data_IF_819805032250
#
_entry.id   IF_819805032250
#
_cell.length_a   1.000
_cell.length_b   1.000
_cell.length_c   1.000
_cell.angle_alpha   90.00
_cell.angle_beta   90.00
_cell.angle_gamma   90.00
#
_symmetry.space_group_name_H-M   'P 1'
#
loop_
_entity.id
_entity.type
_entity.pdbx_description
1 polymer ?
#
# COMPACT_ATOMS: atom_id res chain seq x y z
N UNK A 1 -6.41 6.47 -8.75
CA UNK A 1 -5.79 7.68 -8.37
C UNK A 1 -5.31 7.75 -6.81
N UNK A 2 -3.95 7.29 -6.96
CA UNK A 2 -3.34 6.83 -5.33
C UNK A 2 -3.87 7.71 -4.50
N UNK A 3 -4.79 7.13 -3.80
CA UNK A 3 -4.70 7.77 -2.39
C UNK A 3 -4.15 7.66 -1.07
N UNK A 4 -3.21 9.17 -0.79
CA UNK A 4 -2.72 8.66 0.48
C UNK A 4 -3.05 7.95 1.63
N UNK A 5 -2.35 7.02 2.20
CA UNK A 5 -2.37 5.89 3.19
C UNK A 5 -2.54 6.81 4.50
N UNK A 6 -3.34 6.66 5.47
CA UNK A 6 -3.02 6.71 7.03
C UNK A 6 -4.39 6.21 7.79
N UNK A 7 -4.13 6.82 8.95
CA UNK A 7 -5.09 6.25 10.21
C UNK A 7 -6.23 6.70 9.82
N UNK A 8 -7.21 5.36 9.92
CA UNK A 8 -8.40 5.79 9.51
C UNK A 8 -8.80 5.88 8.23
N UNK A 9 -7.89 5.87 7.37
CA UNK A 9 -8.11 5.72 5.65
C UNK A 9 -7.40 4.61 5.55
N UNK A 10 -8.62 4.35 4.01
CA UNK A 10 -8.46 3.40 3.27
C UNK A 10 -7.39 4.04 1.71
N UNK A 11 -6.18 4.01 1.62
CA UNK A 11 -5.40 4.45 0.27
C UNK A 11 -5.55 3.24 -0.98
N UNK A 12 -4.56 3.86 -1.41
CA UNK A 12 -3.89 2.65 -2.70
C UNK A 12 -2.50 3.09 -2.94
N UNK A 13 -2.71 2.04 -3.09
CA UNK A 13 -0.85 1.79 -3.53
C UNK A 13 -0.97 0.92 -4.78
N UNK A 14 0.55 1.07 -5.83
CA UNK A 14 0.58 0.43 -7.14
C UNK A 14 1.69 -0.57 -6.83
N UNK A 15 1.50 -2.03 -6.56
CA UNK A 15 2.37 -3.33 -6.58
C UNK A 15 2.92 -3.23 -7.86
N UNK A 16 4.13 -3.70 -8.19
CA UNK A 16 4.75 -4.42 -9.26
C UNK A 16 4.71 -6.07 -8.94
N UNK A 17 3.93 -6.60 -9.55
CA UNK A 17 3.29 -8.25 -9.40
C UNK A 17 4.51 -8.72 -10.78
N UNK A 18 5.62 -9.43 -10.58
CA UNK A 18 6.67 -9.75 -11.58
C UNK A 18 5.59 -10.77 -12.34
N UNK A 19 4.78 -11.94 -12.01
CA UNK A 19 4.23 -12.71 -12.54
C UNK A 19 2.96 -12.36 -13.35
N UNK A 20 2.84 -11.33 -13.05
CA UNK A 20 1.33 -10.10 -13.96
C UNK A 20 2.11 -9.54 -14.93
N UNK A 21 3.47 -9.35 -15.30
CA UNK A 21 3.82 -8.37 -16.24
C UNK A 21 3.27 -6.77 -16.20
N UNK A 22 3.17 -6.54 -14.87
CA UNK A 22 2.19 -5.20 -14.45
C UNK A 22 2.25 -4.82 -13.39
N UNK A 23 2.08 -3.27 -13.49
CA UNK A 23 1.46 -2.83 -11.83
C UNK A 23 0.02 -2.65 -11.87
N UNK A 24 -0.26 -3.28 -10.39
CA UNK A 24 -1.68 -3.49 -10.04
C UNK A 24 -2.33 -2.44 -8.81
N UNK A 25 -3.05 -1.98 -8.83
CA UNK A 25 -3.70 -1.11 -7.41
C UNK A 25 -3.95 -1.70 -7.06
N UNK A 26 -3.85 -1.88 -5.06
CA UNK A 26 -4.41 -2.67 -4.30
C UNK A 26 -4.89 -1.60 -3.16
N UNK A 27 -6.01 -1.45 -2.63
CA UNK A 27 -6.57 -0.89 -1.20
C UNK A 27 -5.16 -1.27 -0.36
N UNK A 28 -4.80 -0.48 0.57
CA UNK A 28 -3.91 -0.28 1.39
C UNK A 28 -4.39 0.03 2.74
N UNK A 29 -4.26 -0.38 3.85
CA UNK A 29 -4.25 -0.07 5.26
C UNK A 29 -2.44 0.12 5.56
N UNK A 30 -2.66 0.73 6.58
CA UNK A 30 -1.49 1.18 7.95
C UNK A 30 -1.15 -0.36 8.38
N UNK A 31 -0.41 -0.82 8.20
CA UNK A 31 0.14 -2.08 9.06
C UNK A 31 0.22 -2.23 10.39
N UNK A 32 0.69 -0.95 10.88
CA UNK A 32 1.08 -0.13 12.07
C UNK A 32 0.37 0.91 12.23
N UNK A 33 -0.05 1.32 13.25
CA UNK A 33 -0.72 2.96 13.87
C UNK A 33 1.08 3.74 13.57
N UNK A 34 0.42 4.97 12.62
CA UNK A 34 1.35 5.96 12.52
C UNK A 34 0.60 6.70 11.54
N UNK A 35 2.12 7.91 11.53
CA UNK A 35 1.80 8.90 10.22
C UNK A 35 0.81 8.36 9.44
N UNK A 36 0.20 9.08 8.25
CA UNK A 36 -0.21 9.49 7.31
C UNK A 36 1.09 9.42 5.96
N UNK A 37 0.93 8.15 5.11
CA UNK A 37 1.92 8.30 4.06
C UNK A 37 1.32 9.06 2.99
N UNK A 38 2.49 10.08 2.73
CA UNK A 38 2.37 11.20 1.55
C UNK A 38 2.16 10.08 -0.04
N UNK A 39 1.20 10.59 -0.84
CA UNK A 39 1.45 10.07 -2.06
C UNK A 39 3.14 10.18 -2.73
N UNK A 40 3.46 8.73 -3.53
CA UNK A 40 4.73 8.08 -3.97
C UNK A 40 5.52 8.45 -2.90
N UNK A 41 5.38 7.99 -1.55
CA UNK A 41 6.49 7.58 -0.28
C UNK A 41 6.21 5.87 -0.65
N UNK A 42 7.16 5.04 -0.74
CA UNK A 42 8.05 3.86 -1.27
C UNK A 42 7.32 2.95 -0.10
N UNK A 43 6.46 1.82 -0.22
CA UNK A 43 5.77 0.73 0.68
C UNK A 43 6.57 -0.41 0.90
N UNK A 44 6.76 -1.24 1.52
CA UNK A 44 6.88 -2.63 1.50
C UNK A 44 5.11 -3.02 2.23
N UNK A 45 5.17 -4.03 1.14
CA UNK A 45 3.47 -4.84 1.61
C UNK A 45 4.04 -6.08 2.35
N UNK A 46 2.97 -5.82 3.98
CA UNK A 46 3.55 -6.73 5.05
C UNK A 46 2.33 -7.94 5.14
N UNK A 47 0.92 -7.58 4.35
CA UNK A 47 -0.07 -8.69 4.66
C UNK A 47 -0.88 -8.11 3.37
N UNK A 48 -0.83 -9.60 2.22
CA UNK A 48 -2.03 -9.40 1.31
C UNK A 48 -3.40 -10.39 1.63
N UNK A 49 -4.48 -9.44 1.82
CA UNK A 49 -5.72 -9.98 1.57
C UNK A 49 -6.27 -10.10 0.69
N UNK A 50 -6.83 -11.17 -0.14
CA UNK A 50 -7.25 -11.74 -1.37
C UNK A 50 -9.13 -10.66 -1.42
N UNK A 51 -8.88 -10.14 -2.29
CA UNK A 51 -8.77 -9.91 -3.53
C UNK A 51 -7.74 -8.90 -3.94
N UNK A 52 -7.88 -7.66 -3.08
CA UNK A 52 -7.06 -6.47 -3.37
C UNK A 52 -6.88 -5.72 -1.92
N UNK A 53 -6.55 -6.37 -1.11
CA UNK A 53 -6.76 -5.59 0.30
C UNK A 53 -4.83 -5.83 0.65
N UNK A 54 -3.96 -4.65 0.64
CA UNK A 54 -2.69 -4.85 1.40
C UNK A 54 -2.96 -4.02 2.90
N UNK A 55 -1.81 -4.89 3.84
CA UNK A 55 -0.98 -3.92 4.73
C UNK A 55 -0.13 -3.70 4.52
N UNK A 56 0.59 -2.11 4.47
CA UNK A 56 1.79 -1.65 4.58
C UNK A 56 2.26 -1.34 5.74
N UNK A 57 3.64 -1.09 4.97
CA UNK A 57 4.82 -0.02 6.06
C UNK A 57 5.49 0.89 5.12
N UNK A 58 6.02 2.11 5.61
CA UNK A 58 7.07 3.18 4.73
C UNK A 58 8.70 2.09 4.94
N UNK A 59 8.85 1.85 3.89
CA UNK A 59 10.24 1.43 3.62
C UNK A 59 11.28 2.47 4.39
N UNK A 60 11.64 1.81 5.37
CA UNK A 60 12.68 2.64 6.45
C UNK A 60 13.54 2.93 5.54
N UNK A 61 14.46 4.04 5.42
CA UNK A 61 16.11 4.15 4.77
C UNK A 61 17.18 3.05 5.57
#
# INVERSE_FOLDING_TARGET
>A
MSGAVGAGLVGEVMVHVPQRQGTEAFLAYLAVPGDRLPVGTPVVVIEYQPPRTVYVAPVLP
#
